data_IF_140535186039
#
_entry.id   IF_140535186039
#
_cell.length_a   1.000
_cell.length_b   1.000
_cell.length_c   1.000
_cell.angle_alpha   90.00
_cell.angle_beta   90.00
_cell.angle_gamma   90.00
#
_symmetry.space_group_name_H-M   'P 1'
#
loop_
_entity.id
_entity.type
_entity.pdbx_description
1 polymer ?
#
# COMPACT_ATOMS: atom_id res chain seq x y z
N UNK A 1 -0.71 -16.97 -23.66
CA UNK A 1 0.02 -18.01 -23.33
C UNK A 1 -0.35 -18.52 -21.89
N UNK A 2 -0.69 -19.85 -21.75
CA UNK A 2 -1.18 -20.06 -20.36
C UNK A 2 0.07 -20.08 -19.65
N UNK A 3 -0.26 -19.16 -17.96
CA UNK A 3 0.90 -19.02 -17.20
C UNK A 3 1.58 -20.37 -16.60
N UNK A 4 3.09 -20.25 -16.94
CA UNK A 4 4.13 -20.92 -15.89
C UNK A 4 4.29 -20.49 -15.20
N UNK A 5 4.40 -21.57 -14.07
CA UNK A 5 4.63 -21.47 -12.83
C UNK A 5 5.53 -22.24 -11.95
N UNK A 6 5.68 -21.48 -11.00
CA UNK A 6 7.45 -22.11 -9.85
C UNK A 6 6.87 -21.75 -8.77
N UNK A 7 7.21 -22.74 -7.67
CA UNK A 7 6.65 -22.69 -6.24
C UNK A 7 8.85 -22.34 -6.09
N UNK A 8 8.52 -21.24 -5.41
CA UNK A 8 10.15 -21.09 -4.49
C UNK A 8 9.69 -21.20 -3.06
N UNK A 9 10.90 -21.78 -2.43
CA UNK A 9 10.41 -21.66 -1.08
C UNK A 9 11.35 -21.29 -0.51
N UNK A 10 11.93 -20.03 0.31
CA UNK A 10 13.16 -19.54 1.47
C UNK A 10 13.40 -20.49 2.40
N UNK A 11 14.47 -20.84 2.41
CA UNK A 11 14.94 -21.45 3.87
C UNK A 11 16.38 -20.81 4.49
N UNK A 12 15.89 -20.96 5.59
CA UNK A 12 17.40 -20.64 6.49
C UNK A 12 17.44 -20.64 8.05
N UNK A 13 18.49 -22.42 8.06
CA UNK A 13 18.33 -23.07 9.25
C UNK A 13 17.04 -23.28 10.36
N UNK A 14 16.54 -24.15 9.00
CA UNK A 14 15.15 -24.83 9.10
C UNK A 14 14.95 -26.19 8.20
N UNK A 15 16.12 -27.37 8.89
CA UNK A 15 16.68 -28.54 8.32
C UNK A 15 15.12 -29.39 8.91
N UNK A 16 14.37 -29.50 9.64
CA UNK A 16 13.68 -30.38 10.23
C UNK A 16 12.00 -29.84 9.56
N UNK A 17 11.51 -30.68 9.25
CA UNK A 17 10.71 -30.56 7.85
C UNK A 17 10.92 -30.01 7.05
N UNK A 18 11.74 -29.69 6.87
CA UNK A 18 12.02 -28.74 4.72
C UNK A 18 11.68 -29.74 3.27
N UNK A 19 12.40 -30.71 4.05
CA UNK A 19 11.83 -31.98 3.05
C UNK A 19 10.34 -32.56 2.66
N UNK A 20 9.64 -32.67 3.76
CA UNK A 20 8.09 -33.06 3.90
C UNK A 20 7.40 -31.79 3.22
N UNK A 21 7.79 -30.36 3.31
CA UNK A 21 7.32 -29.73 2.91
C UNK A 21 7.22 -29.59 1.44
N UNK A 22 8.58 -29.41 0.65
CA UNK A 22 9.32 -29.61 -0.12
C UNK A 22 8.48 -30.92 -1.38
N UNK A 23 8.62 -32.48 -0.60
CA UNK A 23 7.79 -33.59 -1.36
C UNK A 23 6.41 -33.28 -1.77
N UNK A 24 5.57 -32.67 -0.41
CA UNK A 24 4.21 -32.23 -0.84
C UNK A 24 3.91 -30.94 -1.92
N UNK A 25 4.99 -30.06 -1.50
CA UNK A 25 4.82 -28.82 -2.71
C UNK A 25 5.23 -29.70 -4.41
N UNK A 26 5.86 -31.17 -4.77
CA UNK A 26 6.17 -31.18 -5.58
C UNK A 26 5.26 -32.30 -5.62
N UNK A 27 4.60 -32.75 -5.58
CA UNK A 27 2.99 -33.37 -5.83
C UNK A 27 2.29 -32.39 -6.24
N UNK A 28 2.03 -31.11 -6.22
CA UNK A 28 1.71 -30.30 -6.47
C UNK A 28 1.46 -29.55 -7.99
N UNK A 29 3.01 -28.84 -7.92
CA UNK A 29 4.05 -28.25 -8.71
C UNK A 29 4.86 -29.13 -9.12
N UNK A 30 5.38 -28.97 -10.61
CA UNK A 30 6.56 -29.84 -10.84
C UNK A 30 7.98 -28.92 -10.60
N UNK A 31 7.50 -27.98 -11.03
CA UNK A 31 8.86 -26.57 -11.11
C UNK A 31 8.64 -26.55 -9.33
N UNK A 32 9.65 -26.70 -8.67
CA UNK A 32 10.38 -26.27 -7.53
C UNK A 32 11.49 -26.04 -7.35
N UNK A 33 11.43 -24.94 -6.45
CA UNK A 33 13.09 -23.88 -6.46
C UNK A 33 12.77 -23.79 -5.17
N UNK A 34 14.16 -24.16 -4.28
CA UNK A 34 14.41 -23.98 -2.87
C UNK A 34 15.67 -22.75 -3.03
N UNK A 35 15.58 -21.80 -1.78
CA UNK A 35 16.48 -21.06 -1.79
C UNK A 35 17.19 -20.98 -0.83
N UNK A 36 17.84 -21.63 -0.66
CA UNK A 36 18.96 -21.83 0.99
C UNK A 36 19.76 -20.42 0.91
N UNK A 37 19.26 -19.69 1.92
CA UNK A 37 19.49 -18.23 2.46
C UNK A 37 20.73 -18.41 3.20
N UNK A 38 21.90 -19.64 2.96
CA UNK A 38 23.18 -19.35 3.62
C UNK A 38 22.71 -20.17 5.00
N UNK A 39 22.41 -21.34 5.14
CA UNK A 39 22.20 -21.80 6.16
C UNK A 39 23.20 -22.58 6.45
N UNK A 40 23.77 -22.75 7.86
CA UNK A 40 24.87 -23.79 8.73
C UNK A 40 24.04 -25.38 9.58
N UNK A 41 23.03 -25.14 8.88
CA UNK A 41 22.37 -26.66 9.94
C UNK A 41 22.31 -27.71 8.84
N UNK A 42 22.54 -27.52 7.67
CA UNK A 42 22.46 -29.13 6.48
C UNK A 42 21.15 -28.65 6.03
N UNK A 43 20.34 -28.09 6.60
CA UNK A 43 19.00 -27.50 5.80
C UNK A 43 19.19 -28.08 3.98
N UNK A 44 20.01 -27.58 3.17
CA UNK A 44 19.97 -27.58 1.77
C UNK A 44 20.67 -29.35 1.32
N UNK A 45 21.11 -29.95 2.38
CA UNK A 45 21.83 -31.27 2.54
C UNK A 45 20.76 -32.37 2.59
N UNK A 46 19.44 -31.93 3.20
CA UNK A 46 18.48 -33.03 3.42
C UNK A 46 17.56 -32.83 2.60
N UNK A 47 17.70 -31.94 1.36
CA UNK A 47 17.04 -32.21 0.02
C UNK A 47 17.57 -33.12 -1.12
N UNK A 48 19.04 -33.63 -0.74
CA UNK A 48 19.41 -34.54 -2.32
C UNK A 48 18.30 -35.38 -2.40
N UNK A 49 18.65 -35.42 -4.10
CA UNK A 49 18.09 -36.77 -4.44
C UNK A 49 16.45 -36.13 -4.73
N UNK A 50 16.13 -35.25 -4.47
CA UNK A 50 14.54 -34.33 -4.95
C UNK A 50 14.91 -33.86 -6.25
N UNK A 51 14.34 -34.24 -7.14
CA UNK A 51 13.55 -32.81 -8.55
C UNK A 51 13.49 -31.35 -8.27
N UNK A 52 14.53 -30.63 -7.47
CA UNK A 52 14.16 -29.64 -7.17
C UNK A 52 15.53 -28.77 -8.39
N UNK A 53 15.70 -27.37 -8.19
CA UNK A 53 16.08 -26.41 -8.12
C UNK A 53 16.81 -25.71 -6.99
N UNK A 54 17.61 -26.32 -6.39
CA UNK A 54 18.55 -25.94 -5.24
C UNK A 54 19.46 -24.17 -5.35
N UNK A 55 18.52 -22.95 -4.77
CA UNK A 55 19.67 -21.84 -4.89
C UNK A 55 20.19 -21.97 -4.07
N UNK A 56 21.93 -21.78 -3.88
CA UNK A 56 22.32 -21.31 -2.50
C UNK A 56 23.38 -20.30 -2.62
N UNK A 57 22.87 -19.72 -1.63
CA UNK A 57 23.36 -17.73 -1.51
C UNK A 57 24.12 -18.26 -0.47
N UNK A 58 25.60 -17.28 -0.80
CA UNK A 58 26.58 -17.37 0.02
C UNK A 58 27.00 -17.10 1.60
N UNK A 59 25.35 -15.96 1.99
CA UNK A 59 25.72 -15.62 3.35
C UNK A 59 23.87 -15.24 3.33
N UNK A 60 23.63 -15.65 4.69
CA UNK A 60 21.96 -14.96 4.93
C UNK A 60 22.13 -13.53 4.26
N UNK A 61 21.10 -12.78 3.31
CA UNK A 61 20.66 -11.99 2.50
C UNK A 61 19.23 -11.51 3.50
N UNK A 62 18.54 -12.44 3.88
CA UNK A 62 17.23 -11.94 4.29
C UNK A 62 16.46 -12.65 3.50
N UNK A 63 15.08 -12.92 3.85
CA UNK A 63 13.88 -13.46 3.53
C UNK A 63 13.36 -12.72 2.04
N UNK A 64 12.97 -11.19 1.71
CA UNK A 64 12.99 -10.38 0.71
C UNK A 64 14.29 -11.32 -0.09
N UNK A 65 15.60 -10.96 0.12
CA UNK A 65 16.75 -11.33 -1.10
C UNK A 65 16.99 -12.43 -1.53
N UNK A 66 16.49 -14.17 -0.41
CA UNK A 66 15.94 -14.71 -0.92
C UNK A 66 14.68 -15.26 -2.19
N UNK A 67 13.80 -14.74 -1.95
CA UNK A 67 12.33 -14.45 -2.29
C UNK A 67 13.05 -13.79 -3.80
N UNK A 68 13.75 -12.99 -4.01
CA UNK A 68 14.43 -12.13 -5.35
C UNK A 68 15.05 -12.88 -5.90
N UNK A 69 15.91 -13.84 -5.34
CA UNK A 69 16.72 -14.82 -5.59
C UNK A 69 16.24 -15.70 -6.67
N UNK A 70 14.98 -16.09 -5.79
CA UNK A 70 14.26 -17.52 -6.53
C UNK A 70 13.38 -16.83 -7.45
N UNK A 71 13.08 -15.80 -7.57
CA UNK A 71 12.38 -14.98 -8.80
C UNK A 71 13.29 -15.13 -9.93
N UNK A 72 14.48 -14.87 -9.79
CA UNK A 72 15.18 -14.38 -10.98
C UNK A 72 15.89 -16.27 -11.77
N UNK A 73 15.63 -17.00 -10.84
CA UNK A 73 15.91 -18.65 -11.29
C UNK A 73 14.58 -19.02 -11.81
N UNK A 74 13.64 -18.34 -11.49
CA UNK A 74 11.93 -19.09 -11.59
C UNK A 74 12.25 -18.04 -13.43
N UNK A 75 12.30 -17.19 -13.89
CA UNK A 75 12.55 -16.08 -15.05
C UNK A 75 13.50 -16.80 -15.64
N UNK A 76 14.75 -17.37 -15.36
CA UNK A 76 15.71 -18.28 -16.12
C UNK A 76 15.18 -19.41 -16.70
N UNK A 77 14.30 -20.28 -15.48
CA UNK A 77 13.48 -21.58 -16.15
C UNK A 77 12.18 -20.98 -16.92
N UNK A 78 12.30 -19.51 -17.34
CA UNK A 78 10.97 -19.69 -18.62
C UNK A 78 9.79 -19.91 -17.40
N UNK A 79 9.77 -19.62 -16.36
CA UNK A 79 8.15 -19.30 -15.46
C UNK A 79 8.13 -17.55 -15.54
N UNK A 80 6.61 -17.82 -15.63
CA UNK A 80 5.55 -15.91 -16.08
C UNK A 80 5.50 -15.68 -14.61
N UNK A 81 4.96 -16.86 -13.40
CA UNK A 81 4.71 -16.57 -12.20
C UNK A 81 5.46 -17.31 -11.20
N UNK A 82 5.43 -16.68 -9.94
CA UNK A 82 6.16 -17.52 -8.58
C UNK A 82 4.84 -17.72 -7.72
N UNK A 83 5.13 -18.50 -7.06
CA UNK A 83 4.22 -18.80 -5.79
C UNK A 83 5.52 -19.38 -4.47
N UNK A 84 5.24 -18.39 -3.53
CA UNK A 84 5.87 -18.30 -2.15
C UNK A 84 5.48 -19.48 -1.76
N UNK A 85 6.17 -19.84 -0.76
CA UNK A 85 5.85 -20.91 0.64
C UNK A 85 7.13 -21.05 1.08
N UNK A 86 6.14 -20.38 2.57
CA UNK A 86 7.48 -20.55 4.06
C UNK A 86 7.59 -22.18 4.10
N UNK A 87 8.73 -22.78 4.74
CA UNK A 87 9.52 -23.61 5.07
C UNK A 87 9.34 -24.43 6.08
N UNK A 88 8.24 -23.17 6.97
CA UNK A 88 8.03 -24.46 8.39
C UNK A 88 7.15 -25.16 8.53
N UNK A 89 6.64 -25.09 7.88
CA UNK A 89 5.42 -26.07 7.77
C UNK A 89 3.86 -25.84 8.11
N UNK A 90 4.15 -24.00 8.25
CA UNK A 90 2.71 -24.04 8.85
C UNK A 90 1.82 -23.87 7.82
N UNK A 91 1.78 -23.50 6.69
CA UNK A 91 1.33 -23.21 5.28
C UNK A 91 1.05 -24.95 4.93
N UNK A 92 -0.29 -25.49 4.10
CA UNK A 92 -0.91 -26.46 3.19
C UNK A 92 -0.29 -26.21 1.98
N UNK A 93 0.62 -27.37 1.58
CA UNK A 93 0.85 -27.07 -0.27
C UNK A 93 -0.12 -27.61 -0.95
N UNK A 94 -0.77 -28.08 -0.54
CA UNK A 94 -2.28 -28.94 -0.97
C UNK A 94 -3.55 -27.44 -1.49
N UNK A 95 -3.12 -26.43 -1.35
CA UNK A 95 -3.54 -25.01 -1.12
C UNK A 95 -2.84 -24.92 -2.69
N UNK A 96 -2.34 -25.17 -3.13
CA UNK A 96 -1.21 -24.49 -4.21
C UNK A 96 -2.36 -24.31 -5.45
N UNK A 97 -3.40 -25.45 -5.93
CA UNK A 97 -4.33 -25.63 -6.46
C UNK A 97 -5.36 -24.15 -6.52
N UNK A 98 -5.45 -23.44 -5.45
CA UNK A 98 -6.34 -22.15 -5.70
C UNK A 98 -5.41 -21.21 -5.85
N UNK A 99 -4.37 -20.94 -5.66
CA UNK A 99 -2.95 -19.85 -6.71
C UNK A 99 -3.35 -20.09 -7.73
N UNK A 100 -3.34 -21.30 -8.63
CA UNK A 100 -3.56 -21.84 -9.45
C UNK A 100 -4.04 -21.40 -10.35
N UNK A 101 -5.64 -21.67 -9.58
CA UNK A 101 -6.90 -20.99 -10.24
C UNK A 101 -7.07 -19.48 -10.41
N UNK A 102 -6.62 -19.04 -9.38
CA UNK A 102 -6.52 -17.72 -8.88
C UNK A 102 -5.73 -17.07 -9.99
N UNK A 103 -4.72 -17.65 -10.30
CA UNK A 103 -3.72 -16.81 -11.50
C UNK A 103 -4.62 -17.05 -12.88
N UNK A 104 -5.18 -18.24 -12.76
CA UNK A 104 -5.51 -17.79 -14.20
C UNK A 104 -6.62 -16.90 -14.15
N UNK A 105 -7.57 -16.74 -13.84
CA UNK A 105 -8.33 -15.58 -13.93
C UNK A 105 -7.98 -13.79 -13.40
N UNK A 106 -7.32 -13.93 -13.11
CA UNK A 106 -6.13 -12.50 -12.81
C UNK A 106 -5.21 -12.86 -13.09
N UNK A 107 -4.69 -12.81 -14.05
CA UNK A 107 -2.59 -13.06 -14.14
C UNK A 107 -1.92 -11.86 -14.37
N UNK A 108 -2.38 -10.84 -13.79
CA UNK A 108 -1.86 -9.38 -13.57
C UNK A 108 -1.51 -9.61 -12.11
N UNK A 109 -2.63 -10.11 -10.82
CA UNK A 109 -2.80 -9.72 -10.13
C UNK A 109 -1.54 -10.35 -9.40
N UNK A 110 -1.29 -10.08 -8.24
CA UNK A 110 -0.63 -10.32 -7.01
C UNK A 110 -1.88 -11.06 -6.27
N UNK A 111 -1.84 -12.40 -5.74
CA UNK A 111 -2.56 -13.31 -5.02
C UNK A 111 -1.76 -13.16 -3.52
N UNK A 112 -2.84 -13.02 -2.87
CA UNK A 112 -2.18 -13.40 -1.37
C UNK A 112 -3.04 -13.99 -0.41
N UNK A 113 -2.82 -15.59 -0.32
CA UNK A 113 -3.09 -16.30 0.96
C UNK A 113 -3.37 -15.79 2.25
N UNK A 114 -4.63 -15.64 2.70
CA UNK A 114 -5.26 -15.20 3.99
C UNK A 114 -5.45 -16.19 5.00
N UNK A 115 -4.65 -15.92 5.71
CA UNK A 115 -4.60 -17.48 6.84
C UNK A 115 -5.91 -17.35 7.71
N UNK A 116 -6.34 -18.52 8.59
CA UNK A 116 -7.88 -18.39 9.09
C UNK A 116 -6.57 -18.60 10.62
N UNK A 117 -7.61 -17.19 10.72
CA UNK A 117 -6.62 -17.12 12.59
C UNK A 117 -8.12 -17.65 13.55
N UNK A 118 -8.85 -18.38 13.31
CA UNK A 118 -9.73 -19.26 14.00
C UNK A 118 -9.41 -20.44 14.44
N UNK A 119 -8.32 -20.77 13.82
CA UNK A 119 -7.52 -22.04 14.65
C UNK A 119 -6.91 -22.09 16.21
N UNK A 120 -6.77 -22.88 16.43
CA UNK A 120 -5.95 -23.20 17.36
C UNK A 120 -4.55 -22.68 17.90
N UNK A 121 -4.16 -22.13 18.49
CA UNK A 121 -2.86 -21.99 19.20
C UNK A 121 -2.26 -20.39 18.24
N UNK A 122 -3.02 -19.64 17.44
CA UNK A 122 -2.82 -18.53 17.16
C UNK A 122 -2.57 -17.24 18.35
N UNK A 123 -1.14 -17.00 18.37
CA UNK A 123 -0.66 -15.88 19.28
C UNK A 123 -1.21 -14.51 19.10
N UNK A 124 -1.97 -13.81 20.45
CA UNK A 124 -2.36 -12.53 19.97
C UNK A 124 -1.59 -11.47 19.68
N UNK A 125 -0.07 -11.96 19.69
CA UNK A 125 0.13 -11.16 18.43
C UNK A 125 0.46 -10.50 17.39
N UNK A 126 0.11 -11.96 16.30
CA UNK A 126 0.43 -12.57 15.19
C UNK A 126 -1.20 -11.55 14.79
N UNK A 127 -2.49 -11.40 15.27
CA UNK A 127 -3.38 -11.36 15.78
C UNK A 127 -3.60 -9.45 15.05
N UNK A 128 -2.53 -8.87 16.38
CA UNK A 128 -2.46 -7.37 16.29
C UNK A 128 -1.94 -7.18 15.40
N UNK A 129 -0.20 -7.97 15.04
CA UNK A 129 0.15 -7.31 13.77
C UNK A 129 -0.12 -6.94 12.88
N UNK A 130 -0.97 -8.54 12.05
CA UNK A 130 -2.37 -8.49 10.86
C UNK A 130 -2.66 -7.40 10.93
N UNK A 131 -3.79 -6.95 12.42
CA UNK A 131 -4.44 -6.46 12.36
C UNK A 131 -4.06 -4.74 11.74
N UNK A 132 -2.36 -4.41 12.45
CA UNK A 132 -1.52 -3.06 12.00
C UNK A 132 -1.09 -2.94 10.78
N UNK A 133 -0.21 -3.95 10.21
CA UNK A 133 -0.12 -3.93 8.69
C UNK A 133 -1.64 -3.79 8.22
N UNK A 134 -2.73 -4.20 7.85
CA UNK A 134 -3.93 -3.72 7.46
C UNK A 134 -4.41 -2.49 7.79
N UNK A 135 -4.06 -1.86 8.51
CA UNK A 135 -4.61 -0.87 8.64
C UNK A 135 -3.24 0.34 7.88
N UNK A 136 -2.15 -0.01 8.22
CA UNK A 136 -1.08 0.77 7.09
C UNK A 136 -1.71 0.64 5.78
N UNK A 137 -1.52 -0.37 5.05
CA UNK A 137 -2.04 -0.36 3.66
C UNK A 137 -3.57 0.44 3.63
N UNK A 138 -3.80 0.27 4.25
CA UNK A 138 -4.94 0.92 4.07
C UNK A 138 -4.94 2.82 4.16
N UNK A 139 -3.96 3.32 4.71
CA UNK A 139 -3.25 4.59 4.82
C UNK A 139 -2.62 4.46 3.89
N UNK A 140 -1.58 4.03 3.36
CA UNK A 140 -0.65 4.46 2.10
C UNK A 140 -1.64 3.77 1.02
N UNK A 141 -1.93 3.22 0.46
CA UNK A 141 -2.81 2.87 -0.88
C UNK A 141 -4.48 3.04 -0.93
N UNK A 142 -4.90 3.13 0.00
CA UNK A 142 -6.13 2.86 0.19
C UNK A 142 -6.92 2.29 0.13
N UNK A 143 -6.10 0.48 0.09
CA UNK A 143 -6.62 -0.63 -0.52
C UNK A 143 -6.73 -1.07 0.86
N UNK A 144 -7.75 -2.18 0.73
CA UNK A 144 -7.72 -3.57 1.79
C UNK A 144 -7.26 -4.51 1.48
N UNK A 145 -6.19 -4.65 2.67
CA UNK A 145 -5.38 -6.63 1.94
C UNK A 145 -5.65 -7.05 3.89
N UNK A 146 -6.12 -7.94 3.87
CA UNK A 146 -6.68 -8.75 5.21
C UNK A 146 -5.27 -9.61 5.91
N UNK A 147 -4.74 -9.82 5.04
CA UNK A 147 -3.12 -10.63 5.25
C UNK A 147 -1.92 -10.12 4.89
N UNK A 148 -1.21 -8.95 5.22
CA UNK A 148 0.22 -8.52 4.43
C UNK A 148 1.16 -9.03 4.80
N UNK A 149 1.29 -10.28 6.23
CA UNK A 149 2.09 -10.83 6.67
C UNK A 149 2.09 -12.14 6.36
N UNK A 150 1.75 -12.72 5.52
CA UNK A 150 1.55 -14.22 5.12
C UNK A 150 2.46 -14.34 3.92
N UNK A 151 3.44 -15.23 4.29
CA UNK A 151 4.34 -15.61 3.18
C UNK A 151 3.57 -16.72 2.07
N UNK A 152 2.85 -16.94 1.82
CA UNK A 152 1.88 -17.95 0.85
C UNK A 152 1.41 -16.90 -0.02
N UNK A 153 2.05 -16.87 -1.20
CA UNK A 153 1.56 -15.67 -2.05
C UNK A 153 1.81 -16.37 -3.68
N UNK A 154 0.72 -15.55 -4.68
CA UNK A 154 1.61 -15.41 -5.86
C UNK A 154 1.87 -14.09 -6.59
N UNK A 155 3.17 -14.58 -7.37
CA UNK A 155 3.66 -13.15 -7.81
C UNK A 155 3.56 -13.00 -9.29
N UNK A 156 2.92 -12.33 -10.45
CA UNK A 156 3.80 -12.16 -11.90
C UNK A 156 5.32 -11.70 -11.74
N UNK A 157 5.91 -12.27 -12.16
CA UNK A 157 7.22 -12.18 -12.00
C UNK A 157 7.75 -10.71 -12.69
N UNK A 158 6.90 -10.13 -13.63
CA UNK A 158 6.58 -8.65 -14.02
C UNK A 158 6.55 -7.67 -13.15
N UNK A 159 5.92 -8.18 -12.00
CA UNK A 159 5.93 -6.80 -10.79
C UNK A 159 7.62 -6.91 -10.03
N UNK A 160 7.69 -8.00 -9.62
CA UNK A 160 9.15 -7.66 -9.33
C UNK A 160 10.11 -7.44 -9.93
N UNK A 161 10.28 -7.51 -11.57
CA UNK A 161 11.17 -6.70 -12.15
C UNK A 161 10.78 -5.58 -12.75
N UNK A 162 9.92 -4.81 -12.54
CA UNK A 162 9.55 -3.01 -12.41
C UNK A 162 9.57 -2.33 -11.06
N UNK A 163 9.57 -2.92 -10.30
CA UNK A 163 9.28 -2.49 -8.80
C UNK A 163 10.84 -2.61 -8.36
N UNK A 164 11.24 -1.55 -7.86
CA UNK A 164 12.49 -1.89 -7.08
C UNK A 164 12.57 -1.46 -5.24
N UNK A 165 12.90 -2.95 -4.65
CA UNK A 165 12.93 -3.08 -2.90
C UNK A 165 14.09 -2.74 -2.59
N UNK A 166 13.76 -2.28 -1.14
CA UNK A 166 14.60 -2.01 -0.41
C UNK A 166 14.94 -2.62 1.19
N UNK A 167 13.83 -3.32 1.12
CA UNK A 167 13.91 -4.54 2.62
C UNK A 167 14.32 -6.01 2.09
N UNK A 168 15.36 -6.64 2.30
CA UNK A 168 15.71 -7.71 1.94
C UNK A 168 14.95 -8.57 3.29
N UNK A 169 14.68 -7.90 4.35
CA UNK A 169 14.05 -9.28 5.32
C UNK A 169 12.52 -9.43 5.22
N UNK A 170 11.88 -9.43 6.40
CA UNK A 170 10.48 -9.73 6.82
C UNK A 170 10.02 -8.88 5.84
N UNK A 171 10.14 -7.58 6.16
CA UNK A 171 9.87 -6.10 5.83
C UNK A 171 9.19 -6.22 4.09
N UNK A 172 9.84 -6.97 3.47
CA UNK A 172 9.85 -6.81 2.13
C UNK A 172 8.19 -7.36 1.90
N UNK A 173 7.87 -8.12 2.29
CA UNK A 173 6.51 -8.99 2.14
C UNK A 173 5.40 -7.37 2.20
N UNK A 174 5.72 -6.50 3.08
CA UNK A 174 4.90 -5.05 3.23
C UNK A 174 5.13 -4.27 2.25
N UNK A 175 6.84 -4.06 1.97
CA UNK A 175 6.90 -3.06 0.72
C UNK A 175 6.18 -3.74 -0.89
N UNK A 176 6.60 -4.89 -1.05
CA UNK A 176 6.05 -5.54 -2.27
C UNK A 176 4.37 -5.22 -2.56
N UNK A 177 3.45 -5.07 -1.67
CA UNK A 177 2.13 -5.21 -1.77
C UNK A 177 1.77 -3.37 -1.65
N UNK A 178 2.72 -2.56 -1.22
CA UNK A 178 2.47 -1.50 -1.09
C UNK A 178 2.87 -0.87 -2.24
N UNK A 179 4.10 -1.09 -2.74
CA UNK A 179 4.47 -0.48 -4.00
C UNK A 179 3.57 -0.82 -5.45
N UNK A 180 3.04 -2.35 -5.36
CA UNK A 180 3.00 -2.79 -6.51
C UNK A 180 0.94 -1.81 -6.64
N UNK A 181 0.70 -1.72 -5.34
CA UNK A 181 -0.35 -0.95 -5.31
C UNK A 181 -0.42 0.40 -5.66
N UNK A 182 0.94 0.75 -5.39
CA UNK A 182 0.93 2.53 -6.03
C UNK A 182 1.56 1.98 -7.26
N UNK A 183 1.70 1.02 -7.73
CA UNK A 183 2.13 0.85 -9.48
C UNK A 183 1.12 0.35 -10.19
N UNK A 184 -0.47 0.18 -9.46
CA UNK A 184 -1.48 0.10 -10.49
C UNK A 184 -1.62 -1.56 -10.60
N UNK A 185 -0.97 -2.10 -9.99
CA UNK A 185 -1.26 -3.67 -10.17
C UNK A 185 -2.17 -3.88 -9.14
N UNK A 186 -3.03 -5.28 -9.46
CA UNK A 186 -4.45 -5.87 -8.39
C UNK A 186 -3.80 -6.20 -7.36
N UNK A 187 -4.41 -6.62 -6.51
CA UNK A 187 -4.01 -7.48 -4.92
C UNK A 187 -5.20 -8.12 -4.69
N UNK A 188 -5.37 -9.33 -4.77
CA UNK A 188 -6.42 -10.22 -4.76
C UNK A 188 -6.23 -11.11 -3.59
N UNK A 189 -7.43 -11.74 -2.78
CA UNK A 189 -7.02 -12.21 -1.33
C UNK A 189 -7.77 -13.49 -1.87
N UNK A 190 -7.37 -14.81 -1.51
CA UNK A 190 -7.84 -15.90 -1.49
C UNK A 190 -7.83 -16.75 -0.15
N UNK A 191 -8.34 -17.80 0.53
CA UNK A 191 -8.47 -17.92 1.87
C UNK A 191 -7.59 -18.90 2.04
N UNK A 192 -6.87 -19.35 3.00
CA UNK A 192 -6.06 -20.10 3.03
C UNK A 192 -5.83 -21.16 4.35
N UNK A 193 -5.52 -22.77 4.26
CA UNK A 193 -5.57 -22.94 5.80
C UNK A 193 -3.87 -23.14 6.43
N UNK A 194 -4.37 -23.04 7.94
CA UNK A 194 -2.67 -22.68 8.15
C UNK A 194 -3.03 -23.61 9.16
N UNK A 195 -1.81 -24.01 9.89
CA UNK A 195 -1.20 -24.88 10.75
C UNK A 195 -0.19 -24.34 11.65
N UNK A 196 -0.48 -23.49 13.18
CA UNK A 196 0.16 -22.95 14.32
C UNK A 196 0.35 -24.12 15.23
N UNK A 197 1.75 -24.71 15.00
CA UNK A 197 2.41 -25.88 16.50
C UNK A 197 1.98 -25.01 17.56
N UNK A 198 2.00 -26.03 18.59
CA UNK A 198 2.11 -25.20 19.78
C UNK A 198 3.15 -24.72 20.03
N UNK A 199 3.08 -23.74 21.11
CA UNK A 199 4.49 -22.61 21.20
C UNK A 199 6.10 -23.43 21.50
N UNK A 200 5.90 -24.87 21.98
CA UNK A 200 7.15 -25.69 22.09
C UNK A 200 8.09 -25.80 21.27
N UNK A 201 6.96 -26.22 19.88
CA UNK A 201 7.36 -26.52 18.82
C UNK A 201 7.90 -25.35 17.48
N UNK A 202 7.52 -24.14 18.28
CA UNK A 202 7.95 -23.07 17.37
C UNK A 202 9.18 -22.80 16.98
N UNK A 203 9.84 -23.40 15.46
CA UNK A 203 11.04 -22.35 15.20
C UNK A 203 10.69 -21.02 14.22
N UNK A 204 11.36 -19.81 15.16
CA UNK A 204 10.71 -18.70 14.38
C UNK A 204 12.33 -17.87 14.55
N UNK A 205 12.52 -17.65 13.22
CA UNK A 205 13.62 -16.58 13.26
C UNK A 205 13.27 -14.86 13.57
N UNK A 206 12.06 -15.12 13.48
CA UNK A 206 11.41 -13.06 13.33
C UNK A 206 12.29 -12.99 14.89
N UNK A 207 13.10 -11.61 15.00
CA UNK A 207 13.31 -11.11 15.99
C UNK A 207 12.45 -10.02 16.27
N UNK A 208 11.58 -10.12 17.47
CA UNK A 208 10.37 -9.27 17.69
C UNK A 208 10.71 -8.15 18.00
N UNK A 209 12.16 -7.44 18.29
CA UNK A 209 12.05 -6.34 18.42
C UNK A 209 12.98 -5.43 17.58
N UNK A 210 14.32 -6.18 16.71
CA UNK A 210 14.68 -5.41 15.51
C UNK A 210 13.82 -5.31 14.25
N UNK A 211 12.84 -6.82 14.37
CA UNK A 211 12.04 -6.49 12.71
C UNK A 211 11.16 -5.70 12.92
N UNK A 212 9.89 -5.77 14.47
CA UNK A 212 9.39 -4.69 14.46
C UNK A 212 9.79 -3.08 14.32
N UNK A 213 11.19 -2.98 14.84
CA UNK A 213 11.70 -1.60 14.02
C UNK A 213 11.31 -1.00 12.77
N UNK A 214 12.26 -2.42 12.07
CA UNK A 214 12.25 -2.49 10.79
C UNK A 214 10.76 -1.90 9.88
N UNK A 215 10.04 -2.92 10.37
CA UNK A 215 8.48 -2.91 9.74
C UNK A 215 7.93 -1.06 10.22
N UNK A 216 8.37 -0.67 11.37
CA UNK A 216 8.09 0.42 12.09
C UNK A 216 8.59 1.81 10.99
N UNK A 217 9.79 1.23 10.81
CA UNK A 217 10.80 2.59 9.93
C UNK A 217 10.47 2.37 8.44
N UNK A 218 10.06 0.90 7.72
CA UNK A 218 9.40 1.21 6.76
C UNK A 218 8.13 1.62 6.91
N UNK A 219 6.64 1.17 7.75
CA UNK A 219 5.80 2.12 7.34
C UNK A 219 5.89 3.65 7.34
N UNK A 220 6.51 4.10 8.31
CA UNK A 220 7.00 5.43 8.46
C UNK A 220 7.39 5.98 6.67
N UNK A 221 8.35 5.54 6.32
CA UNK A 221 8.90 5.96 5.27
C UNK A 221 7.90 5.75 3.78
N UNK A 222 7.35 4.62 4.11
CA UNK A 222 6.00 4.60 2.86
C UNK A 222 5.16 5.42 3.03
N UNK A 223 4.27 6.20 4.13
CA UNK A 223 3.64 6.49 4.39
C UNK A 223 3.94 8.53 4.55
N UNK A 224 5.44 8.40 4.90
CA UNK A 224 5.99 9.70 3.86
C UNK A 224 5.89 9.73 2.42
N UNK A 225 6.07 8.64 2.16
CA UNK A 225 6.36 9.08 0.60
C UNK A 225 5.05 8.81 -0.29
N UNK A 226 3.98 7.93 0.83
CA UNK A 226 2.38 8.22 0.38
C UNK A 226 1.68 9.97 0.27
N UNK A 227 2.16 10.77 1.35
CA UNK A 227 2.06 12.24 1.92
C UNK A 227 2.41 12.93 0.81
N UNK A 228 3.59 12.71 0.08
CA UNK A 228 4.42 13.41 -1.24
C UNK A 228 3.69 13.35 -2.26
N UNK A 229 2.70 14.30 -2.96
CA UNK A 229 1.99 14.58 -4.39
C UNK A 229 2.92 14.25 -5.38
N UNK A 230 3.93 13.20 -5.07
CA UNK A 230 4.57 12.93 -6.33
C UNK A 230 4.13 11.48 -7.09
N UNK A 231 3.42 11.66 -8.16
CA UNK A 231 2.85 10.27 -8.74
C UNK A 231 3.40 9.19 -8.70
N UNK A 232 2.82 7.84 -8.22
CA UNK A 232 3.60 6.63 -8.60
C UNK A 232 3.55 6.52 -9.99
N UNK A 233 4.59 5.74 -10.39
CA UNK A 233 5.39 5.13 -11.60
C UNK A 233 4.03 4.25 -12.05
N UNK A 234 3.31 4.78 -12.50
CA UNK A 234 1.92 3.18 -13.25
C UNK A 234 2.67 2.82 -14.24
N UNK A 235 2.55 1.40 -13.86
CA UNK A 235 2.69 0.32 -15.02
C UNK A 235 1.91 0.62 -16.20
N UNK A 236 1.68 1.48 -16.94
CA UNK A 236 0.27 1.36 -18.00
C UNK A 236 1.08 0.31 -18.85
N UNK A 237 -0.08 -0.98 -19.50
CA UNK A 237 -0.13 -1.74 -20.10
C UNK A 237 0.69 -1.52 -21.71
N UNK A 238 -0.20 0.28 -21.64
CA UNK A 238 0.00 0.29 -23.27
C UNK A 238 1.18 1.86 -22.80
N UNK A 239 2.30 1.46 -23.47
CA UNK A 239 3.63 2.28 -23.40
C UNK A 239 3.20 4.14 -23.96
N UNK A 240 2.61 4.75 -23.03
CA UNK A 240 2.05 5.99 -23.40
C UNK A 240 2.38 6.81 -21.44
N UNK A 241 3.93 7.40 -21.77
CA UNK A 241 4.57 8.81 -21.39
C UNK A 241 4.73 8.41 -20.11
N UNK A 242 5.94 8.57 -19.65
CA UNK A 242 6.21 8.93 -18.12
C UNK A 242 5.96 10.07 -17.88
N UNK A 243 5.39 10.30 -16.32
CA UNK A 243 5.28 11.71 -15.66
C UNK A 243 6.95 12.15 -15.62
N UNK A 244 6.96 13.56 -16.14
CA UNK A 244 8.27 14.12 -15.91
C UNK A 244 8.05 15.15 -14.93
N UNK A 245 9.07 15.30 -13.81
CA UNK A 245 9.29 15.87 -12.89
C UNK A 245 9.74 17.82 -13.97
N UNK A 246 10.46 17.38 -14.83
CA UNK A 246 10.98 18.50 -16.01
C UNK A 246 9.51 19.23 -16.54
N UNK A 247 8.55 18.47 -16.64
CA UNK A 247 7.14 19.51 -16.82
C UNK A 247 5.87 19.33 -16.46
N UNK A 248 6.10 20.23 -15.10
CA UNK A 248 4.90 20.07 -13.74
C UNK A 248 3.36 20.36 -14.41
N UNK A 249 3.17 21.18 -15.31
CA UNK A 249 2.39 21.75 -15.92
C UNK A 249 1.52 20.92 -17.14
N UNK A 250 2.39 19.74 -17.71
CA UNK A 250 1.76 18.26 -18.23
C UNK A 250 1.43 17.63 -17.47
N UNK A 251 2.67 17.56 -16.70
CA UNK A 251 1.82 16.29 -15.88
C UNK A 251 1.09 16.66 -14.82
N UNK A 252 0.77 17.84 -14.28
CA UNK A 252 -0.67 18.55 -13.36
C UNK A 252 -2.03 18.48 -14.67
N UNK A 253 -1.87 18.21 -15.89
CA UNK A 253 -2.97 18.17 -16.86
C UNK A 253 -3.11 16.91 -17.12
N UNK A 254 -2.03 16.07 -17.35
CA UNK A 254 -2.45 14.89 -17.75
C UNK A 254 -2.68 13.98 -15.88
N UNK A 255 -2.67 14.36 -14.80
CA UNK A 255 -3.52 14.09 -13.63
C UNK A 255 -4.09 14.54 -13.47
N UNK A 256 -5.01 15.61 -13.62
CA UNK A 256 -6.32 16.24 -14.02
C UNK A 256 -6.84 15.83 -15.07
N UNK A 257 -6.85 14.97 -16.54
CA UNK A 257 -7.08 14.52 -17.70
C UNK A 257 -7.69 12.80 -16.86
N UNK A 258 -6.83 12.53 -15.85
CA UNK A 258 -6.94 11.18 -15.48
C UNK A 258 -8.27 11.29 -14.92
N UNK A 259 -9.30 10.68 -15.64
CA UNK A 259 -10.60 10.60 -15.01
C UNK A 259 -11.16 11.21 -13.60
N UNK A 260 -10.82 12.20 -13.00
CA UNK A 260 -11.28 12.55 -11.99
C UNK A 260 -12.71 13.68 -12.72
N UNK A 261 -13.60 13.25 -12.39
CA UNK A 261 -14.90 13.69 -12.27
C UNK A 261 -15.21 15.09 -11.70
N UNK A 262 -15.83 15.92 -11.73
CA UNK A 262 -15.82 17.65 -11.16
C UNK A 262 -16.51 16.97 -9.89
N UNK A 263 -17.44 16.24 -9.62
CA UNK A 263 -18.01 16.03 -8.13
C UNK A 263 -16.33 14.90 -7.62
N UNK A 264 -15.94 14.47 -7.69
CA UNK A 264 -15.11 13.75 -7.91
C UNK A 264 -13.63 15.01 -6.45
N UNK A 265 -13.21 15.65 -7.47
CA UNK A 265 -12.50 16.87 -6.90
C UNK A 265 -13.38 17.64 -6.11
N UNK A 266 -14.30 17.94 -6.57
CA UNK A 266 -15.65 19.02 -5.01
C UNK A 266 -15.50 17.89 -4.04
N UNK A 267 -15.85 16.73 -3.94
CA UNK A 267 -16.02 15.86 -2.63
C UNK A 267 -14.09 15.90 -2.18
N UNK A 268 -13.27 15.89 -2.64
CA UNK A 268 -11.72 15.60 -2.55
C UNK A 268 -11.31 17.37 -1.84
N UNK A 269 -11.74 17.93 -2.18
CA UNK A 269 -11.53 19.19 -1.74
C UNK A 269 -12.31 19.39 -0.49
N UNK A 270 -13.34 19.01 -0.33
CA UNK A 270 -14.64 19.34 0.75
C UNK A 270 -14.03 18.58 1.89
N UNK A 271 -13.67 17.48 1.94
CA UNK A 271 -13.26 16.31 3.24
C UNK A 271 -11.47 17.21 3.63
N UNK A 272 -10.97 17.61 2.39
CA UNK A 272 -10.01 17.83 2.74
C UNK A 272 -9.61 18.84 3.58
N UNK A 273 -10.28 20.00 3.25
CA UNK A 273 -10.76 21.47 4.29
C UNK A 273 -10.86 20.99 5.44
N UNK A 274 -12.41 20.36 5.61
CA UNK A 274 -13.07 19.58 6.99
C UNK A 274 -11.79 19.13 8.19
N UNK A 275 -11.46 18.22 7.01
CA UNK A 275 -10.21 17.09 8.27
C UNK A 275 -9.46 18.72 8.80
N UNK A 276 -8.78 19.12 7.94
CA UNK A 276 -7.66 20.30 7.77
C UNK A 276 -7.88 21.04 9.11
N UNK A 277 -8.75 21.80 8.82
CA UNK A 277 -9.81 22.29 10.15
C UNK A 277 -9.99 21.73 11.34
N UNK A 278 -9.77 20.35 11.74
CA UNK A 278 -9.77 19.96 12.96
C UNK A 278 -8.93 20.24 13.81
N UNK A 279 -8.54 20.72 15.17
CA UNK A 279 -6.83 20.64 16.01
C UNK A 279 -6.71 19.42 16.16
N UNK A 280 -6.16 19.00 15.04
CA UNK A 280 -5.65 17.40 15.69
C UNK A 280 -3.83 17.37 15.05
N UNK A 281 -3.30 18.14 15.66
CA UNK A 281 -1.72 18.36 15.01
C UNK A 281 -1.60 16.75 15.33
N UNK A 282 -0.83 16.16 14.24
CA UNK A 282 -0.06 15.33 13.58
C UNK A 282 -0.76 14.12 13.69
N UNK A 283 -2.32 14.73 13.82
CA UNK A 283 -3.17 13.17 12.90
C UNK A 283 -3.60 13.76 12.19
N UNK A 284 -4.39 14.73 11.57
CA UNK A 284 -4.76 15.24 10.73
C UNK A 284 -4.37 14.73 9.26
N UNK A 285 -3.23 14.23 8.74
CA UNK A 285 -2.72 13.48 7.87
C UNK A 285 -2.77 11.85 7.68
N UNK A 286 -2.81 11.42 8.74
CA UNK A 286 -3.52 10.35 8.96
C UNK A 286 -4.55 10.38 8.81
N UNK A 287 -5.64 10.96 9.30
CA UNK A 287 -6.77 10.81 8.78
C UNK A 287 -7.15 11.11 7.90
N UNK A 288 -6.95 12.47 7.03
CA UNK A 288 -6.73 12.64 5.45
C UNK A 288 -6.63 11.90 4.69
N UNK A 289 -5.50 11.08 5.28
CA UNK A 289 -5.07 9.61 4.08
C UNK A 289 -6.30 8.56 4.32
N UNK A 290 -6.51 8.27 5.73
CA UNK A 290 -7.85 7.26 5.88
C UNK A 290 -8.91 7.37 4.30
N UNK A 291 -9.45 8.67 5.10
CA UNK A 291 -10.72 9.58 4.31
C UNK A 291 -10.19 9.60 2.68
N UNK A 292 -8.90 9.74 1.82
CA UNK A 292 -8.49 9.30 0.94
C UNK A 292 -8.99 8.16 0.53
N UNK A 293 -8.37 7.19 0.93
CA UNK A 293 -8.94 6.05 0.61
C UNK A 293 -9.79 5.27 0.64
N UNK A 294 -10.65 5.42 2.05
CA UNK A 294 -12.14 4.99 2.32
C UNK A 294 -12.94 5.61 1.43
N UNK A 295 -13.06 6.68 1.32
CA UNK A 295 -14.36 7.42 0.47
C UNK A 295 -13.79 7.84 -1.46
N UNK A 296 -12.38 7.17 -1.75
CA UNK A 296 -11.77 7.22 -3.11
C UNK A 296 -12.09 8.48 -3.38
N UNK A 297 -11.05 9.51 -2.86
CA UNK A 297 -10.90 10.65 -3.12
C UNK A 297 -9.32 10.83 -3.99
N UNK A 298 -9.73 11.97 -4.97
CA UNK A 298 -8.52 12.35 -5.54
C UNK A 298 -8.10 12.65 -4.67
N UNK A 299 -6.19 11.83 -4.73
CA UNK A 299 -5.44 12.38 -3.44
C UNK A 299 -4.66 13.64 -3.67
N UNK A 300 -4.80 14.21 -4.96
CA UNK A 300 -3.98 15.49 -5.88
C UNK A 300 -4.28 16.10 -4.99
N UNK A 301 -6.22 16.38 -5.48
CA UNK A 301 -6.62 17.63 -5.04
C UNK A 301 -6.85 17.46 -3.45
N UNK A 302 -6.89 16.68 -2.94
CA UNK A 302 -6.87 16.08 -1.53
C UNK A 302 -5.45 16.95 -0.87
N UNK A 303 -4.58 16.97 -1.27
CA UNK A 303 -3.35 17.40 -0.34
C UNK A 303 -3.11 19.09 -1.18
N UNK A 304 -3.55 19.20 -2.25
CA UNK A 304 -3.38 20.61 -2.49
C UNK A 304 -3.89 21.62 -1.60
N UNK A 305 -4.93 21.07 -1.26
CA UNK A 305 -6.10 21.77 -0.01
C UNK A 305 -5.53 22.28 1.34
N UNK A 306 -4.64 21.54 1.43
CA UNK A 306 -3.94 21.40 2.77
C UNK A 306 -3.38 22.58 3.28
N UNK A 307 -2.77 23.59 2.47
CA UNK A 307 -2.20 24.57 3.05
C UNK A 307 -3.04 25.85 2.95
N UNK A 308 -4.28 25.71 2.87
CA UNK A 308 -5.15 26.79 2.94
C UNK A 308 -5.76 27.21 3.84
N UNK A 309 -5.62 25.38 5.17
CA UNK A 309 -6.22 25.44 6.36
C UNK A 309 -5.00 25.95 7.32
N UNK A 310 -4.07 26.20 6.72
CA UNK A 310 -2.46 26.30 7.47
C UNK A 310 -2.72 27.64 8.10
N UNK A 311 -2.47 28.26 9.28
CA UNK A 311 -2.07 29.12 9.74
C UNK A 311 -1.73 30.54 9.52
N UNK A 312 -2.39 31.43 9.65
CA UNK A 312 -3.00 32.02 10.96
C UNK A 312 -4.66 31.57 10.68
N UNK A 313 -5.04 31.97 9.89
CA UNK A 313 -6.45 32.65 9.59
C UNK A 313 -7.30 31.21 10.10
N UNK A 314 -7.38 30.07 9.44
CA UNK A 314 -8.49 29.00 9.94
C UNK A 314 -8.44 28.81 11.33
N UNK A 315 -7.05 28.39 12.04
CA UNK A 315 -7.20 28.42 13.42
C UNK A 315 -7.57 29.52 14.53
N UNK A 316 -7.30 30.51 14.05
CA UNK A 316 -7.94 31.83 14.26
C UNK A 316 -9.63 32.03 14.61
N UNK A 317 -10.12 31.64 13.57
CA UNK A 317 -11.22 31.87 13.33
C UNK A 317 -11.80 30.96 14.07
N UNK A 318 -11.18 29.72 14.30
CA UNK A 318 -11.49 28.46 15.33
C UNK A 318 -11.59 28.66 16.71
N UNK A 319 -10.59 29.61 17.17
CA UNK A 319 -10.53 30.23 18.02
C UNK A 319 -11.85 31.07 18.83
N UNK A 320 -12.03 32.02 18.17
CA UNK A 320 -13.14 33.06 17.62
C UNK A 320 -14.31 32.69 18.13
N UNK A 321 -14.53 31.74 16.96
CA UNK A 321 -15.84 31.41 16.83
C UNK A 321 -16.23 30.65 18.33
N UNK A 322 -15.29 29.31 18.48
CA UNK A 322 -15.56 28.85 19.95
C UNK A 322 -15.43 29.38 20.97
N UNK A 323 -14.84 30.54 21.01
CA UNK A 323 -15.39 31.71 22.52
C UNK A 323 -16.18 31.88 22.57
N UNK A 324 -16.63 32.12 21.17
CA UNK A 324 -18.09 33.35 21.48
C UNK A 324 -19.28 32.29 21.45
N UNK A 325 -19.00 30.84 21.02
CA UNK A 325 -20.37 29.42 21.29
C UNK A 325 -19.91 29.59 22.79
N UNK A 326 -18.93 29.61 23.61
CA UNK A 326 -18.86 29.05 24.93
C UNK A 326 -18.65 30.18 25.62
N UNK A 327 -18.58 31.61 25.49
CA UNK A 327 -18.68 32.41 26.52
C UNK A 327 -19.97 33.81 26.07
N UNK A 328 -20.47 33.63 25.19
CA UNK A 328 -21.30 34.29 24.61
C UNK A 328 -20.88 35.90 24.28
N UNK A 329 -19.61 35.86 23.78
CA UNK A 329 -18.89 36.95 23.66
C UNK A 329 -18.03 37.35 22.50
N UNK A 330 -17.21 37.70 22.40
CA UNK A 330 -15.96 37.78 21.07
C UNK A 330 -15.09 38.10 22.06
N UNK A 331 -14.13 37.67 21.59
CA UNK A 331 -12.51 37.38 22.53
C UNK A 331 -11.61 38.59 21.83
N UNK A 332 -11.67 39.67 22.64
CA UNK A 332 -11.41 40.89 22.35
C UNK A 332 -10.03 41.48 22.46
N UNK A 333 -9.16 40.53 23.52
CA UNK A 333 -8.14 40.89 24.32
C UNK A 333 -7.22 39.99 23.93
N UNK A 334 -5.52 40.18 23.08
CA UNK A 334 -5.25 39.41 22.72
C UNK A 334 -3.83 39.61 23.34
N UNK A 335 -3.73 39.28 24.82
CA UNK A 335 -2.18 38.97 25.68
C UNK A 335 -1.69 37.71 25.61
N UNK A 336 -0.45 37.97 26.43
CA UNK A 336 0.74 36.76 26.55
C UNK A 336 -0.62 35.62 27.70
N UNK A 337 -1.50 36.51 28.61
CA UNK A 337 -2.37 35.99 29.78
C UNK A 337 -3.38 35.05 29.14
N UNK A 338 -4.18 35.43 28.12
CA UNK A 338 -5.51 35.28 27.04
C UNK A 338 -4.92 33.96 26.40
N UNK A 339 -3.85 33.96 25.64
CA UNK A 339 -3.27 33.30 24.77
C UNK A 339 -2.09 32.20 25.00
N UNK A 340 -1.54 32.72 25.86
CA UNK A 340 -0.56 31.18 26.77
C UNK A 340 -1.14 30.61 27.65
N UNK A 341 -1.37 31.45 28.73
CA UNK A 341 -1.71 30.76 30.49
C UNK A 341 -2.67 30.25 30.24
N UNK A 342 -4.03 30.89 29.47
CA UNK A 342 -5.10 29.89 29.00
C UNK A 342 -5.44 29.15 27.86
N UNK A 343 -3.70 28.72 27.47
CA UNK A 343 -3.73 27.72 26.33
C UNK A 343 -4.61 26.20 25.87
N UNK A 344 -4.91 25.52 26.93
CA UNK A 344 -5.44 25.02 27.32
C UNK A 344 -7.58 25.25 26.95
N UNK A 345 -7.49 26.45 27.45
CA UNK A 345 -8.93 26.47 27.27
C UNK A 345 -9.14 27.17 25.71
N UNK A 346 -7.87 27.90 24.96
CA UNK A 346 -7.99 28.20 23.66
C UNK A 346 -7.78 26.98 22.95
N UNK A 347 -7.09 25.59 23.31
CA UNK A 347 -7.44 24.60 22.56
C UNK A 347 -9.15 24.36 22.48
N UNK A 348 -9.88 23.77 23.90
CA UNK A 348 -11.07 23.76 23.55
C UNK A 348 -12.04 25.07 23.02
N UNK A 349 -11.33 25.97 22.69
CA UNK A 349 -12.31 26.81 21.85
C UNK A 349 -12.01 26.98 20.25
N UNK A 350 -11.04 26.90 20.00
CA UNK A 350 -10.46 25.78 18.60
C UNK A 350 -11.09 24.84 18.19
N UNK A 351 -11.45 23.50 19.29
CA UNK A 351 -11.83 22.63 19.21
C UNK A 351 -13.84 23.08 18.80
N UNK A 352 -13.98 23.73 19.59
CA UNK A 352 -15.40 23.98 19.47
C UNK A 352 -15.74 24.56 18.50
N UNK A 353 -15.10 25.54 17.89
CA UNK A 353 -15.26 26.64 16.72
C UNK A 353 -15.03 25.36 15.31
N UNK A 354 -13.69 25.11 15.44
CA UNK A 354 -13.57 24.02 14.40
C UNK A 354 -14.90 22.62 13.60
N UNK A 355 -15.80 22.60 14.90
CA UNK A 355 -17.11 21.50 14.84
C UNK A 355 -17.65 22.50 13.83
N UNK A 356 -18.41 23.60 13.81
CA UNK A 356 -19.41 24.66 12.88
C UNK A 356 -18.03 24.72 12.01
N UNK A 357 -16.78 25.39 11.48
CA UNK A 357 -16.14 25.57 10.49
C UNK A 357 -15.77 24.74 10.17
N UNK A 358 -15.71 23.53 10.25
CA UNK A 358 -14.78 22.14 8.93
C UNK A 358 -16.18 21.90 7.84
N UNK A 359 -17.17 21.65 8.52
CA UNK A 359 -18.06 21.25 7.44
C UNK A 359 -18.37 22.72 6.57
N UNK A 360 -18.65 23.97 7.29
CA UNK A 360 -19.07 25.16 6.39
C UNK A 360 -17.68 25.64 5.29
N UNK A 361 -16.55 25.17 5.65
CA UNK A 361 -15.48 25.53 4.56
C UNK A 361 -15.29 24.03 3.98
N UNK A 362 -15.68 23.37 4.31
CA UNK A 362 -15.97 22.26 3.47
C UNK A 362 -16.21 22.11 2.79
N UNK A 363 -17.72 22.47 2.78
CA UNK A 363 -18.91 22.25 2.15
C UNK A 363 -18.68 23.64 0.86
N UNK A 364 -18.17 24.77 1.25
CA UNK A 364 -17.55 25.99 0.63
C UNK A 364 -16.38 25.59 -0.66
N UNK A 365 -15.42 24.91 -0.07
CA UNK A 365 -13.66 24.75 -0.63
C UNK A 365 -14.32 23.49 -1.88
N UNK A 366 -15.66 22.41 -1.55
CA UNK A 366 -16.20 21.37 -2.54
C UNK A 366 -17.03 21.79 -3.61
N UNK A 367 -18.01 22.85 -3.31
CA UNK A 367 -18.59 23.69 -3.92
C UNK A 367 -17.62 24.91 -5.28
N UNK A 368 -16.52 25.27 -4.48
CA UNK A 368 -15.86 26.08 -5.30
C UNK A 368 -15.27 25.42 -5.93
N UNK A 369 -14.31 24.50 -5.91
CA UNK A 369 -13.61 23.46 -6.75
C UNK A 369 -14.43 22.53 -7.71
N UNK A 370 -15.16 21.70 -6.76
CA UNK A 370 -16.55 21.29 -8.25
C UNK A 370 -16.75 22.12 -9.20
N UNK A 371 -17.34 23.45 -9.05
CA UNK A 371 -17.73 24.56 -10.09
C UNK A 371 -16.48 24.54 -10.89
N UNK A 372 -15.28 24.90 -10.39
CA UNK A 372 -14.39 25.28 -11.53
C UNK A 372 -13.76 24.17 -12.30
N UNK A 373 -13.93 22.42 -11.56
CA UNK A 373 -13.88 21.30 -12.48
C UNK A 373 -14.61 21.42 -13.49
N UNK A 374 -15.78 21.60 -12.95
CA UNK A 374 -17.30 21.57 -14.05
C UNK A 374 -16.80 22.58 -15.30
N UNK A 375 -16.30 23.77 -14.69
CA UNK A 375 -16.63 24.44 -16.10
C UNK A 375 -15.28 24.52 -16.45
N UNK A 376 -13.87 23.87 -16.23
CA UNK A 376 -12.79 23.44 -17.17
C UNK A 376 -13.44 22.30 -18.04
N UNK A 377 -13.93 20.91 -17.43
CA UNK A 377 -14.68 20.39 -18.30
C UNK A 377 -15.54 20.50 -19.46
N UNK A 378 -16.59 21.36 -19.40
CA UNK A 378 -16.94 22.37 -20.63
C UNK A 378 -16.19 22.73 -21.56
N UNK A 379 -15.05 23.83 -21.09
CA UNK A 379 -13.83 24.35 -21.81
C UNK A 379 -13.29 23.67 -22.76
N UNK A 380 -13.07 22.12 -22.42
CA UNK A 380 -12.60 21.38 -23.18
C UNK A 380 -13.33 20.43 -24.04
N UNK A 381 -14.50 20.71 -24.16
CA UNK A 381 -15.43 20.20 -25.02
C UNK A 381 -15.94 21.05 -26.13
N UNK A 382 -15.66 22.29 -26.24
CA UNK A 382 -16.20 23.11 -27.36
C UNK A 382 -15.12 24.03 -27.93
N UNK A 383 -13.45 22.94 -28.12
CA UNK A 383 -12.41 23.05 -29.16
C UNK A 383 -12.88 22.01 -30.18
N UNK A 384 -13.29 22.61 -31.26
CA UNK A 384 -13.36 21.91 -32.61
C UNK A 384 -12.34 21.17 -32.75
N UNK A 385 -12.56 19.75 -33.42
CA UNK A 385 -11.42 19.48 -33.88
C UNK A 385 -10.99 19.95 -35.49
N UNK A 386 -10.17 20.89 -35.35
CA UNK A 386 -9.98 21.40 -36.58
C UNK A 386 -10.06 20.31 -37.97
N UNK A 387 -11.12 20.51 -39.13
CA UNK A 387 -11.33 19.60 -39.59
C UNK A 387 -9.63 19.39 -40.49
N UNK A 388 -9.13 18.29 -40.82
CA UNK A 388 -8.54 17.83 -41.95
C UNK A 388 -9.39 17.85 -43.04
N UNK A 389 -8.55 19.24 -43.94
CA UNK A 389 -8.67 19.21 -45.61
C UNK A 389 -7.93 18.23 -45.82
N UNK A 390 -8.71 17.63 -46.90
CA UNK A 390 -8.42 16.59 -47.85
C UNK A 390 -7.66 17.43 -49.02
N UNK A 391 -6.42 17.33 -48.76
CA UNK A 391 -5.90 17.77 -50.28
C UNK A 391 -5.69 16.91 -51.13
N UNK A 392 -7.15 16.53 -52.19
CA UNK A 392 -7.04 15.52 -53.56
C UNK A 392 -6.00 16.15 -54.23
N UNK A 393 -4.87 15.59 -54.83
CA UNK A 393 -3.98 15.68 -55.99
C UNK A 393 -4.66 14.16 -56.65
N UNK A 394 -5.12 14.59 -57.98
CA UNK A 394 -4.85 14.07 -58.94
C UNK A 394 -3.93 14.36 -59.88
N UNK A 395 -3.03 12.86 -59.92
CA UNK A 395 -2.65 12.78 -61.61
C UNK A 395 -1.47 11.48 -61.18
#
# INVERSE_FOLDING_TARGET
>A
MPPVIAVVIPVYNHREGLRDVVQRVLNQCRTVIVVDDGSTDGSADSLEGLPITLVRLPRNGGKGAALLSGAAEAARLGATHMITLDADGQHYPEDIPLFLKAIAQHPGAIIVGCRDFNVPHVPGSSRFGRAFSAFWMLVQTGERVRDMQSGFRAYPLRVLDCLKFTEPGYAFEIEVLVRAAWAGFDVREIDIRVYYPPREERISHFKALKDNVRISLLNTRLTIRALVPVPFRQHSVDGQGSISLLRPMDSLRRLLADRATPWQLGRSAAVAIAVSTLPLPGLQSILLLLCIGWLRLNRLCALAMIPLTWPPFVPGLGVLLGYRLRKGSWLTEFSVQTLGYEAPQRILDWFAGALVLAPLLGLLAGAIVGALAYLAARGMVSIPQGGGKGSGLAD
#
